data_IF_644676550315
#
_entry.id   IF_644676550315
#
_cell.length_a   1.000
_cell.length_b   1.000
_cell.length_c   1.000
_cell.angle_alpha   90.00
_cell.angle_beta   90.00
_cell.angle_gamma   90.00
#
_symmetry.space_group_name_H-M   'P 1'
#
loop_
_entity.id
_entity.type
_entity.pdbx_description
1 polymer ?
#
# COMPACT_ATOMS: atom_id res chain seq x y z
N UNK A 1 25.16 -27.97 -20.66
CA UNK A 1 25.21 -27.03 -21.77
C UNK A 1 26.23 -26.28 -20.44
N UNK A 2 27.27 -26.00 -20.45
CA UNK A 2 27.99 -25.46 -19.26
C UNK A 2 28.02 -23.69 -19.76
N UNK A 3 27.12 -22.85 -18.98
CA UNK A 3 27.33 -21.67 -19.48
C UNK A 3 27.85 -20.81 -18.51
N UNK A 4 28.17 -19.39 -19.00
CA UNK A 4 29.07 -18.49 -17.74
C UNK A 4 27.61 -17.84 -16.95
N UNK A 5 26.91 -17.58 -17.59
CA UNK A 5 25.42 -17.28 -16.42
C UNK A 5 24.93 -17.91 -15.77
N UNK A 6 24.56 -19.49 -16.12
CA UNK A 6 24.66 -20.72 -15.67
C UNK A 6 25.22 -20.69 -14.16
N UNK A 7 26.70 -20.69 -14.20
CA UNK A 7 27.88 -20.98 -13.42
C UNK A 7 27.15 -19.35 -12.19
N UNK A 8 27.43 -18.25 -13.02
CA UNK A 8 27.29 -17.42 -12.00
C UNK A 8 25.86 -17.38 -11.07
N UNK A 9 25.34 -18.00 -12.04
CA UNK A 9 23.55 -17.79 -11.20
C UNK A 9 24.03 -19.17 -9.93
N UNK A 10 24.40 -20.40 -10.24
CA UNK A 10 24.37 -21.14 -9.36
C UNK A 10 25.25 -20.77 -8.36
N UNK A 11 26.36 -20.12 -8.49
CA UNK A 11 27.03 -20.22 -7.51
C UNK A 11 27.16 -18.56 -7.00
N UNK A 12 26.45 -18.06 -7.72
CA UNK A 12 26.75 -16.42 -6.38
C UNK A 12 27.80 -15.73 -6.78
N UNK A 13 28.36 -16.32 -7.33
CA UNK A 13 29.95 -15.35 -7.66
C UNK A 13 29.86 -14.78 -8.63
N UNK A 14 30.75 -13.68 -8.83
CA UNK A 14 31.54 -13.11 -10.17
C UNK A 14 32.36 -14.00 -10.84
N UNK A 15 32.58 -14.17 -11.45
CA UNK A 15 33.15 -14.51 -12.83
C UNK A 15 34.09 -13.42 -13.62
N UNK A 16 35.80 -13.76 -13.81
CA UNK A 16 36.41 -12.80 -14.46
C UNK A 16 37.47 -13.94 -15.61
N UNK A 17 36.64 -13.62 -17.05
CA UNK A 17 37.37 -14.92 -17.54
C UNK A 17 38.01 -14.32 -18.91
N UNK A 18 39.58 -15.17 -19.26
CA UNK A 18 40.40 -14.60 -20.26
C UNK A 18 40.02 -15.87 -21.26
N UNK A 19 40.66 -15.05 -22.54
CA UNK A 19 40.62 -16.14 -23.64
C UNK A 19 40.50 -17.32 -23.21
N UNK A 20 41.30 -18.31 -22.55
CA UNK A 20 41.78 -19.18 -22.22
C UNK A 20 40.68 -19.71 -21.15
N UNK A 21 39.97 -19.43 -20.18
CA UNK A 21 39.13 -19.98 -19.19
C UNK A 21 37.75 -19.63 -20.41
N UNK A 22 37.87 -19.25 -21.28
CA UNK A 22 36.24 -19.26 -21.95
C UNK A 22 36.00 -20.92 -22.70
N UNK A 23 37.09 -21.31 -22.88
CA UNK A 23 37.27 -22.91 -23.27
C UNK A 23 36.48 -24.02 -22.98
N UNK A 24 35.94 -23.51 -21.64
CA UNK A 24 35.22 -24.39 -20.58
C UNK A 24 34.07 -23.82 -20.99
N UNK A 25 33.34 -22.95 -21.50
CA UNK A 25 32.06 -22.55 -21.42
C UNK A 25 31.13 -22.66 -22.95
N UNK A 26 30.05 -22.99 -23.08
CA UNK A 26 29.60 -22.92 -24.45
C UNK A 26 29.23 -21.33 -24.14
N UNK A 27 29.75 -20.58 -25.62
CA UNK A 27 29.75 -19.17 -25.95
C UNK A 27 28.89 -18.89 -27.00
N UNK A 28 28.57 -19.81 -27.63
CA UNK A 28 27.45 -20.13 -28.89
C UNK A 28 26.91 -18.59 -29.02
N UNK A 29 26.28 -18.60 -27.46
CA UNK A 29 25.07 -17.26 -27.12
C UNK A 29 25.50 -15.69 -27.65
N UNK A 30 27.01 -15.52 -27.72
CA UNK A 30 27.37 -14.03 -28.24
C UNK A 30 27.91 -14.03 -29.51
N UNK A 31 28.21 -15.00 -30.50
CA UNK A 31 27.63 -14.70 -31.96
C UNK A 31 26.98 -13.99 -32.23
N UNK A 32 27.34 -13.17 -33.57
CA UNK A 32 28.75 -12.79 -33.71
C UNK A 32 29.84 -12.09 -33.54
N UNK A 33 29.23 -11.67 -32.41
CA UNK A 33 30.36 -11.14 -31.46
C UNK A 33 31.77 -12.19 -30.81
N UNK A 34 33.07 -11.86 -31.37
CA UNK A 34 34.42 -12.64 -30.72
C UNK A 34 34.45 -12.06 -29.35
N UNK A 35 34.43 -13.08 -28.14
CA UNK A 35 34.38 -12.78 -26.93
C UNK A 35 35.34 -13.63 -26.47
N UNK A 36 36.68 -12.51 -25.92
CA UNK A 36 38.55 -12.68 -25.89
C UNK A 36 37.62 -12.85 -24.34
N UNK A 37 37.42 -11.71 -23.99
CA UNK A 37 37.20 -12.06 -22.23
C UNK A 37 36.10 -11.57 -21.88
N UNK A 38 35.54 -11.97 -20.72
CA UNK A 38 34.79 -11.65 -20.05
C UNK A 38 34.57 -11.10 -18.26
N UNK A 39 33.67 -10.46 -18.15
CA UNK A 39 33.49 -10.59 -16.92
C UNK A 39 31.73 -10.46 -16.26
N UNK A 40 31.65 -11.46 -15.80
CA UNK A 40 30.66 -11.80 -15.42
C UNK A 40 29.79 -11.53 -13.96
N UNK A 41 29.15 -11.16 -13.57
CA UNK A 41 28.65 -10.56 -12.31
C UNK A 41 27.03 -10.61 -12.11
N UNK A 42 27.17 -11.12 -10.67
CA UNK A 42 25.63 -11.65 -10.22
C UNK A 42 25.03 -10.29 -9.68
N UNK A 43 23.36 -10.11 -10.40
CA UNK A 43 23.06 -8.62 -9.89
C UNK A 43 21.94 -9.41 -8.12
N UNK A 44 22.49 -9.29 -7.33
CA UNK A 44 21.86 -9.64 -6.03
C UNK A 44 20.78 -8.94 -5.31
N UNK A 45 19.77 -9.50 -4.84
CA UNK A 45 18.83 -8.80 -4.26
C UNK A 45 18.38 -9.89 -2.81
N UNK A 46 18.86 -9.08 -1.43
CA UNK A 46 18.39 -10.13 -0.32
C UNK A 46 19.54 -11.55 -0.36
N UNK A 47 20.81 -11.35 -0.86
CA UNK A 47 21.58 -12.46 -1.08
C UNK A 47 21.43 -13.40 -2.19
N UNK A 48 20.20 -13.37 -2.66
CA UNK A 48 19.55 -13.91 -4.17
C UNK A 48 19.89 -13.42 -5.10
N UNK A 49 20.58 -14.45 -5.95
CA UNK A 49 20.93 -13.81 -7.87
C UNK A 49 19.72 -13.25 -8.17
N UNK A 50 19.47 -12.30 -8.54
CA UNK A 50 17.90 -11.83 -9.21
C UNK A 50 18.30 -11.63 -11.23
N UNK A 51 19.33 -11.19 -11.50
CA UNK A 51 20.24 -11.12 -13.11
C UNK A 51 22.01 -11.28 -12.58
N UNK A 52 22.15 -12.10 -14.37
CA UNK A 52 23.86 -11.99 -14.52
C UNK A 52 24.07 -10.75 -14.97
N UNK A 53 24.73 -10.27 -14.81
CA UNK A 53 25.64 -9.04 -15.74
C UNK A 53 26.68 -9.40 -16.71
N UNK A 54 26.53 -9.82 -17.92
CA UNK A 54 27.78 -10.31 -18.99
C UNK A 54 28.75 -8.82 -19.61
N UNK A 55 30.04 -8.41 -19.31
CA UNK A 55 30.16 -7.75 -20.32
C UNK A 55 31.53 -8.35 -21.09
N UNK A 56 30.99 -8.02 -22.24
CA UNK A 56 32.21 -8.64 -23.13
C UNK A 56 33.16 -7.92 -24.35
N UNK A 57 34.19 -9.35 -24.15
CA UNK A 57 35.50 -8.01 -24.55
C UNK A 57 35.80 -6.82 -24.27
N UNK A 58 36.52 -6.43 -23.56
CA UNK A 58 37.12 -4.90 -23.17
C UNK A 58 37.81 -4.27 -24.25
N UNK A 59 37.72 -3.10 -24.31
CA UNK A 59 37.87 -2.33 -25.64
C UNK A 59 39.11 -2.54 -26.37
N UNK A 60 39.68 -2.02 -24.72
CA UNK A 60 40.96 -2.45 -25.17
C UNK A 60 41.92 -3.68 -25.74
N UNK A 61 41.18 -4.75 -25.40
CA UNK A 61 41.83 -6.06 -25.98
C UNK A 61 42.33 -6.74 -24.43
N UNK A 62 42.75 -5.81 -23.33
CA UNK A 62 43.31 -6.66 -22.26
C UNK A 62 41.93 -7.02 -21.27
N UNK A 63 42.74 -8.28 -20.62
CA UNK A 63 41.54 -8.65 -19.64
C UNK A 63 40.87 -7.51 -18.41
N UNK A 64 39.87 -7.93 -17.82
CA UNK A 64 39.27 -6.70 -16.87
C UNK A 64 40.10 -7.24 -15.58
N UNK A 65 40.62 -6.34 -15.59
CA UNK A 65 41.54 -5.66 -13.97
C UNK A 65 40.59 -5.83 -12.69
N UNK A 66 41.12 -5.53 -11.50
CA UNK A 66 40.46 -5.75 -10.24
C UNK A 66 39.83 -4.11 -10.56
N UNK A 67 40.05 -3.18 -10.57
CA UNK A 67 39.69 -1.89 -10.47
C UNK A 67 38.12 -2.31 -11.49
N UNK A 68 38.34 -2.34 -12.99
CA UNK A 68 36.89 -3.18 -13.07
C UNK A 68 35.84 -3.69 -12.59
N UNK A 69 36.73 -5.05 -11.86
CA UNK A 69 35.73 -5.29 -11.02
C UNK A 69 35.09 -4.84 -9.87
N UNK A 70 35.75 -3.89 -9.20
CA UNK A 70 34.95 -3.03 -8.60
C UNK A 70 34.32 -1.88 -9.14
N UNK A 71 34.50 -1.75 -10.14
CA UNK A 71 33.69 -0.13 -10.62
C UNK A 71 32.09 -0.76 -10.97
N UNK A 72 32.41 -2.25 -11.57
CA UNK A 72 31.19 -2.94 -11.85
C UNK A 72 29.97 -3.16 -10.59
N UNK A 73 31.06 -4.18 -10.02
CA UNK A 73 30.17 -4.69 -8.92
C UNK A 73 29.70 -3.45 -7.63
N UNK A 74 29.95 -2.08 -7.83
CA UNK A 74 29.59 -0.71 -6.83
C UNK A 74 28.64 -0.79 -8.23
N UNK A 75 28.70 -0.63 -9.27
CA UNK A 75 27.50 -0.16 -10.37
C UNK A 75 26.45 -0.84 -9.92
N UNK A 76 26.91 -2.44 -10.75
CA UNK A 76 25.39 -3.26 -9.78
C UNK A 76 24.87 -3.21 -8.78
N UNK A 77 25.83 -2.80 -7.73
CA UNK A 77 25.12 -2.98 -6.38
C UNK A 77 23.78 -1.63 -6.49
N UNK A 78 23.66 -0.63 -6.86
CA UNK A 78 23.01 0.73 -7.08
C UNK A 78 21.69 0.27 -8.02
N UNK A 79 22.20 -0.35 -9.19
CA UNK A 79 21.18 -0.67 -9.91
C UNK A 79 20.35 -2.28 -9.02
N UNK A 80 20.78 -2.79 -7.99
CA UNK A 80 19.80 -3.53 -7.34
C UNK A 80 19.19 -3.11 -6.39
N UNK A 81 19.38 -1.97 -5.67
CA UNK A 81 18.57 -1.19 -5.05
C UNK A 81 17.47 0.05 -5.52
N UNK A 82 17.96 -0.01 -7.04
CA UNK A 82 16.76 1.04 -7.68
C UNK A 82 15.60 0.04 -7.83
N UNK A 83 16.00 -1.70 -8.38
CA UNK A 83 15.05 -2.66 -8.56
C UNK A 83 14.13 -2.70 -7.45
N UNK A 84 14.75 -2.63 -6.16
CA UNK A 84 14.33 -3.11 -5.36
C UNK A 84 13.16 -1.94 -4.96
N UNK A 85 13.61 -0.53 -4.95
CA UNK A 85 12.80 0.22 -4.71
C UNK A 85 11.47 0.45 -5.25
N UNK A 86 11.77 0.00 -7.08
CA UNK A 86 10.57 0.31 -7.68
C UNK A 86 9.40 -0.84 -7.12
N UNK A 87 9.70 -2.23 -6.88
CA UNK A 87 9.00 -3.42 -6.36
C UNK A 87 8.25 -2.52 -4.95
N UNK A 88 9.40 -1.86 -3.91
CA UNK A 88 8.45 -1.26 -2.43
C UNK A 88 7.40 -0.50 -3.29
N UNK A 89 7.88 0.36 -4.10
CA UNK A 89 7.09 1.59 -4.35
C UNK A 89 6.00 1.18 -4.71
N UNK A 90 5.54 0.14 -5.55
CA UNK A 90 4.38 -0.50 -6.32
C UNK A 90 3.53 -1.21 -4.71
N UNK A 91 4.44 -1.99 -4.11
CA UNK A 91 3.60 -2.28 -2.77
C UNK A 91 2.82 -1.27 -2.14
N UNK A 92 3.97 -0.08 -1.87
CA UNK A 92 2.93 1.05 -1.17
C UNK A 92 1.66 1.67 -1.49
N UNK A 93 2.25 1.56 -2.95
CA UNK A 93 0.94 2.44 -3.56
C UNK A 93 -0.53 1.24 -3.44
N UNK A 94 -0.36 0.13 -4.11
CA UNK A 94 -1.12 -1.16 -3.52
C UNK A 94 -2.00 -0.93 -2.05
N UNK A 95 -0.77 -0.84 -1.01
CA UNK A 95 -1.52 -0.75 0.57
C UNK A 95 -2.03 0.46 0.37
N UNK A 96 -1.67 1.65 0.09
CA UNK A 96 -2.44 2.77 0.30
C UNK A 96 -3.89 2.78 -0.70
N UNK A 97 -3.86 2.18 -1.68
CA UNK A 97 -5.24 2.03 -2.55
C UNK A 97 -6.24 1.00 -1.65
N UNK A 98 -5.74 0.05 -1.07
CA UNK A 98 -6.75 -0.66 0.04
C UNK A 98 -6.84 -0.13 1.31
N UNK A 99 -6.25 0.75 1.65
CA UNK A 99 -6.73 1.72 2.82
C UNK A 99 -7.53 2.85 2.48
N UNK A 100 -7.49 3.52 1.06
CA UNK A 100 -8.24 4.16 0.64
C UNK A 100 -9.82 3.46 0.26
N UNK A 101 -9.83 2.71 0.23
CA UNK A 101 -11.16 1.29 0.09
C UNK A 101 -11.84 1.20 1.38
N UNK A 102 -11.27 0.18 2.24
CA UNK A 102 -11.30 0.22 3.47
C UNK A 102 -12.01 1.75 3.67
N UNK A 103 -11.53 2.44 3.88
CA UNK A 103 -12.08 3.83 4.57
C UNK A 103 -13.19 4.54 3.85
N UNK A 104 -13.25 4.47 2.25
CA UNK A 104 -14.45 4.78 1.74
C UNK A 104 -15.97 3.89 1.90
N UNK A 105 -15.44 2.13 2.21
CA UNK A 105 -16.68 1.45 2.76
C UNK A 105 -17.06 2.02 4.07
N UNK A 106 -15.69 1.95 4.68
CA UNK A 106 -16.23 2.64 6.31
C UNK A 106 -17.02 3.51 6.85
N UNK A 107 -17.02 4.29 5.07
CA UNK A 107 -18.05 5.91 5.24
C UNK A 107 -19.19 5.60 4.68
N UNK A 108 -19.40 4.56 3.54
CA UNK A 108 -20.84 4.26 3.21
C UNK A 108 -21.24 2.90 4.58
N UNK A 109 -20.71 2.20 5.23
CA UNK A 109 -21.05 1.28 5.96
C UNK A 109 -21.52 1.76 7.24
N UNK A 110 -20.90 3.30 7.67
CA UNK A 110 -21.14 3.88 8.71
C UNK A 110 -22.54 5.02 8.49
N UNK A 111 -22.33 5.49 7.55
CA UNK A 111 -23.26 6.68 6.52
C UNK A 111 -24.82 6.01 7.24
N UNK A 112 -26.07 6.96 8.11
CA UNK A 112 -26.86 6.85 8.28
C UNK A 112 -27.96 6.50 6.85
N UNK A 113 -28.79 5.64 6.74
CA UNK A 113 -29.33 4.83 5.97
C UNK A 113 -30.04 6.27 5.66
N UNK A 114 -30.58 6.43 4.42
CA UNK A 114 -31.30 7.34 3.57
C UNK A 114 -33.06 7.54 4.23
N UNK A 115 -33.50 6.16 4.48
CA UNK A 115 -34.72 6.13 5.67
C UNK A 115 -34.85 7.04 6.76
N UNK A 116 -33.73 6.10 7.43
CA UNK A 116 -33.91 7.00 8.77
C UNK A 116 -33.54 8.53 8.86
N UNK A 117 -32.81 9.17 8.02
CA UNK A 117 -32.66 10.70 7.78
C UNK A 117 -33.69 10.57 7.10
N UNK A 118 -34.89 10.38 5.95
CA UNK A 118 -35.82 10.89 5.90
C UNK A 118 -37.28 11.21 7.10
N UNK A 119 -37.27 10.06 7.90
CA UNK A 119 -38.11 9.58 9.13
C UNK A 119 -37.32 10.68 9.71
N UNK A 120 -36.24 10.89 9.97
CA UNK A 120 -35.90 11.90 10.66
C UNK A 120 -35.97 13.50 10.64
N UNK A 121 -36.19 13.75 8.91
CA UNK A 121 -36.12 14.98 8.37
C UNK A 121 -37.92 15.29 8.67
N UNK A 122 -38.72 13.90 8.26
CA UNK A 122 -40.58 14.45 8.01
C UNK A 122 -40.83 14.45 9.39
N UNK A 123 -40.60 13.70 10.50
CA UNK A 123 -41.53 12.96 11.71
C UNK A 123 -40.99 14.71 12.43
N UNK A 124 -42.31 15.05 13.12
CA UNK A 124 -42.51 15.97 14.15
C UNK A 124 -42.37 15.21 15.20
N UNK A 125 -41.15 15.22 16.06
CA UNK A 125 -41.83 14.29 17.34
C UNK A 125 -41.74 15.36 18.72
N UNK A 126 -42.83 15.01 19.51
CA UNK A 126 -42.88 16.21 20.82
C UNK A 126 -42.41 15.42 21.42
N UNK A 127 -41.58 16.48 22.61
CA UNK A 127 -41.18 16.11 23.51
C UNK A 127 -42.29 15.78 25.12
N UNK A 128 -42.21 14.79 25.96
CA UNK A 128 -43.14 14.89 27.04
C UNK A 128 -43.31 16.34 27.63
N UNK A 129 -44.07 16.30 28.46
CA UNK A 129 -44.56 17.52 29.01
C UNK A 129 -43.74 18.09 29.90
N UNK A 130 -43.07 17.10 30.78
CA UNK A 130 -42.59 16.78 31.72
C UNK A 130 -40.89 16.51 31.68
N UNK A 131 -40.45 16.59 30.57
CA UNK A 131 -38.91 16.56 29.79
C UNK A 131 -38.26 16.98 30.78
N UNK A 132 -38.34 19.10 31.15
CA UNK A 132 -37.67 19.38 31.95
C UNK A 132 -37.46 19.47 33.51
N UNK A 133 -38.18 18.26 34.06
CA UNK A 133 -38.16 18.51 35.49
C UNK A 133 -37.64 17.50 36.60
N UNK A 134 -37.60 16.41 35.91
CA UNK A 134 -36.64 15.21 35.95
C UNK A 134 -37.25 13.91 35.70
N UNK A 135 -36.71 14.00 34.33
CA UNK A 135 -37.16 12.36 33.93
C UNK A 135 -36.09 11.73 34.03
N UNK A 136 -36.48 10.58 34.46
CA UNK A 136 -35.87 9.17 34.82
C UNK A 136 -36.37 8.40 33.42
N UNK A 137 -35.61 8.64 32.58
CA UNK A 137 -35.72 8.10 31.36
C UNK A 137 -35.48 6.43 31.51
N UNK A 138 -36.69 5.98 32.05
CA UNK A 138 -36.22 4.50 31.80
C UNK A 138 -36.49 4.01 30.26
N UNK A 139 -34.89 3.88 29.34
CA UNK A 139 -34.97 3.82 28.04
C UNK A 139 -34.30 2.55 28.25
N UNK A 140 -34.75 1.18 28.83
CA UNK A 140 -35.11 -0.19 28.95
C UNK A 140 -35.77 -0.59 27.75
N UNK A 141 -35.08 -1.04 26.25
CA UNK A 141 -36.21 -1.52 25.36
C UNK A 141 -37.22 -0.26 24.52
N UNK A 142 -36.71 0.98 24.35
CA UNK A 142 -37.08 1.66 23.67
C UNK A 142 -36.18 1.78 21.83
N UNK A 143 -37.46 2.15 21.37
CA UNK A 143 -37.18 2.07 20.00
C UNK A 143 -35.81 3.01 19.30
N UNK A 144 -34.42 2.62 19.18
CA UNK A 144 -33.05 3.03 18.90
C UNK A 144 -33.67 4.16 18.12
N UNK A 145 -34.74 4.29 16.86
CA UNK A 145 -34.65 5.71 16.13
C UNK A 145 -35.40 6.55 17.19
N UNK A 146 -36.51 5.99 18.08
CA UNK A 146 -37.14 6.99 19.28
C UNK A 146 -35.84 7.95 19.90
N UNK A 147 -34.85 7.17 20.66
CA UNK A 147 -33.84 7.71 21.13
C UNK A 147 -32.94 8.92 20.46
N UNK A 148 -32.96 8.82 19.02
CA UNK A 148 -32.54 9.57 18.27
C UNK A 148 -33.57 10.86 18.01
N UNK A 149 -34.42 10.66 18.16
CA UNK A 149 -35.47 11.75 18.20
C UNK A 149 -35.47 12.69 19.42
N UNK A 150 -35.55 11.92 20.39
CA UNK A 150 -35.07 12.52 21.59
C UNK A 150 -33.77 13.46 22.24
N UNK A 151 -33.07 12.79 21.48
CA UNK A 151 -31.40 13.64 21.02
C UNK A 151 -31.56 15.09 20.55
N UNK A 152 -32.44 14.82 19.25
CA UNK A 152 -32.64 15.86 17.95
C UNK A 152 -33.25 16.97 18.94
N UNK A 153 -34.68 17.08 19.81
CA UNK A 153 -35.01 17.58 20.61
C UNK A 153 -34.53 18.09 21.79
N UNK A 154 -33.82 17.20 22.27
CA UNK A 154 -32.49 18.00 23.35
C UNK A 154 -31.67 19.21 23.40
N UNK A 155 -31.06 18.66 22.02
CA UNK A 155 -30.10 19.62 20.92
C UNK A 155 -31.36 21.26 20.77
N UNK A 156 -32.38 20.65 20.04
CA UNK A 156 -33.45 21.99 19.71
C UNK A 156 -33.46 22.64 21.19
N UNK A 157 -33.48 22.27 22.28
CA UNK A 157 -34.22 23.09 23.40
C UNK A 157 -33.30 23.61 24.41
N UNK A 158 -32.14 22.72 24.49
CA UNK A 158 -30.84 23.33 25.44
C UNK A 158 -29.77 23.99 24.84
N UNK A 159 -29.89 23.52 23.35
CA UNK A 159 -28.37 23.16 22.90
C UNK A 159 -28.28 24.48 21.75
N UNK A 160 -29.14 25.32 21.60
CA UNK A 160 -29.46 25.99 20.46
C UNK A 160 -28.21 27.02 20.16
N UNK A 161 -27.30 26.92 20.79
CA UNK A 161 -26.10 27.83 19.77
C UNK A 161 -25.21 26.47 19.40
N UNK A 162 -25.13 25.22 19.95
CA UNK A 162 -24.52 24.15 19.36
C UNK A 162 -24.98 23.67 18.02
N UNK A 163 -26.30 23.79 18.33
CA UNK A 163 -27.47 23.10 17.26
C UNK A 163 -26.55 23.67 16.04
N UNK A 164 -26.34 22.33 14.83
CA UNK A 164 -26.13 23.24 13.48
C UNK A 164 -27.31 23.75 12.92
N UNK A 165 -27.24 25.01 12.14
CA UNK A 165 -28.24 25.65 11.30
C UNK A 165 -29.16 24.86 10.83
N UNK A 166 -28.65 24.02 10.07
CA UNK A 166 -28.95 22.83 9.27
C UNK A 166 -29.60 21.63 9.74
N UNK A 167 -30.78 21.50 10.26
CA UNK A 167 -31.08 20.26 10.59
C UNK A 167 -30.67 18.68 9.86
N UNK A 168 -30.60 19.07 8.73
CA UNK A 168 -30.13 17.63 8.52
C UNK A 168 -28.73 17.33 8.30
N UNK A 169 -27.70 18.21 8.88
CA UNK A 169 -26.35 17.80 9.61
C UNK A 169 -26.77 17.42 11.08
N UNK A 170 -27.38 17.85 11.67
CA UNK A 170 -27.60 17.58 13.27
C UNK A 170 -28.32 16.16 12.88
N UNK A 171 -29.56 15.58 12.41
CA UNK A 171 -29.78 14.46 12.31
C UNK A 171 -28.99 13.68 11.42
N UNK A 172 -28.64 14.08 11.10
CA UNK A 172 -27.25 12.76 10.52
C UNK A 172 -25.99 12.38 11.01
N UNK A 173 -25.48 13.36 12.22
CA UNK A 173 -24.85 13.35 13.21
C UNK A 173 -25.40 12.53 14.15
N UNK A 174 -26.39 12.42 14.60
CA UNK A 174 -26.99 11.79 15.55
C UNK A 174 -27.16 10.29 15.52
N UNK A 175 -27.85 9.89 14.12
CA UNK A 175 -27.59 8.72 13.73
C UNK A 175 -26.26 8.28 13.36
N UNK A 176 -25.15 8.88 12.71
CA UNK A 176 -24.09 8.73 12.73
C UNK A 176 -23.30 8.04 13.89
N UNK A 177 -23.92 8.63 15.34
CA UNK A 177 -23.45 8.57 16.56
C UNK A 177 -24.15 7.01 16.56
N UNK A 178 -25.35 6.96 16.99
CA UNK A 178 -26.41 5.96 17.11
C UNK A 178 -25.34 4.36 16.28
N UNK A 179 -25.32 4.56 15.34
CA UNK A 179 -24.67 3.24 14.73
C UNK A 179 -23.29 3.07 15.02
N UNK A 180 -22.60 3.82 15.42
CA UNK A 180 -21.18 3.63 15.94
C UNK A 180 -21.01 3.70 17.39
N UNK A 181 -22.06 3.73 18.13
CA UNK A 181 -22.10 2.95 19.97
C UNK A 181 -22.99 1.35 19.28
N UNK A 182 -22.70 0.75 18.65
CA UNK A 182 -23.36 -0.17 18.34
C UNK A 182 -23.27 -1.16 17.63
N UNK A 183 -21.89 -1.10 17.20
CA UNK A 183 -20.76 -1.68 16.36
C UNK A 183 -19.93 -2.16 17.29
#
# INVERSE_FOLDING_TARGET
>A
VNTVTGTVIKTGKMLNLTDYDMDAFDTSAYFPLLCRNMISLPLKYKHETKAVIEFLTKIDAKGFSYDDEVLCSVALTYCAYFISYDKLLKEKRAKLLHIKILRDTGDVLGAPCVHDLLRMASEKFILPEDFGRTVQLHLEGADKLYLCFLVREMFLKHAKIFAPKNMLTLNYFILLIQRYTMA
#
